data_IF_095953761315
#
_entry.id   IF_095953761315
#
_cell.length_a   1.000
_cell.length_b   1.000
_cell.length_c   1.000
_cell.angle_alpha   90.00
_cell.angle_beta   90.00
_cell.angle_gamma   90.00
#
_symmetry.space_group_name_H-M   'P 1'
#
loop_
_entity.id
_entity.type
_entity.pdbx_description
1 polymer ?
#
# COMPACT_ATOMS: atom_id res chain seq x y z
N UNK A 1 -14.03 -11.67 -15.81
CA UNK A 1 -12.71 -11.57 -15.47
C UNK A 1 -12.20 -13.35 -15.10
N UNK A 2 -13.15 -13.62 -14.70
CA UNK A 2 -13.19 -15.27 -14.21
C UNK A 2 -13.00 -16.23 -15.42
N UNK A 3 -14.45 -15.91 -16.41
CA UNK A 3 -14.48 -16.74 -17.47
C UNK A 3 -12.98 -16.09 -18.32
N UNK A 4 -12.80 -15.63 -18.79
CA UNK A 4 -11.19 -15.17 -19.58
C UNK A 4 -10.40 -15.87 -19.08
N UNK A 5 -10.15 -16.07 -17.31
CA UNK A 5 -8.49 -16.44 -16.92
C UNK A 5 -8.72 -18.45 -17.61
N UNK A 6 -10.07 -18.89 -17.11
CA UNK A 6 -10.39 -20.09 -17.25
C UNK A 6 -10.05 -20.28 -18.92
N UNK A 7 -10.56 -19.69 -20.01
CA UNK A 7 -10.48 -20.11 -21.28
C UNK A 7 -9.06 -19.41 -21.90
N UNK A 8 -8.63 -19.12 -21.08
CA UNK A 8 -7.10 -18.81 -21.30
C UNK A 8 -6.28 -20.08 -21.12
N UNK A 9 -6.35 -20.56 -19.58
CA UNK A 9 -6.05 -21.63 -18.95
C UNK A 9 -6.36 -22.69 -20.20
N UNK A 10 -6.96 -23.27 -20.23
CA UNK A 10 -7.56 -24.26 -21.10
C UNK A 10 -6.91 -23.94 -22.83
N UNK A 11 -6.50 -22.74 -23.39
CA UNK A 11 -6.33 -23.02 -24.56
C UNK A 11 -4.49 -23.12 -24.70
N UNK A 12 -3.79 -22.83 -23.29
CA UNK A 12 -2.64 -23.32 -23.11
C UNK A 12 -2.40 -24.71 -22.65
N UNK A 13 -3.43 -24.80 -21.82
CA UNK A 13 -3.38 -26.34 -21.98
C UNK A 13 -3.48 -27.42 -22.72
N UNK A 14 -4.22 -27.41 -23.70
CA UNK A 14 -4.18 -28.03 -24.78
C UNK A 14 -3.10 -27.80 -25.30
N UNK A 15 -2.49 -27.07 -25.95
CA UNK A 15 -0.98 -26.55 -26.45
C UNK A 15 -0.10 -27.28 -25.91
N UNK A 16 -0.32 -26.77 -24.62
CA UNK A 16 0.72 -27.67 -23.86
C UNK A 16 1.07 -29.62 -23.97
N UNK A 17 -0.54 -29.90 -24.23
CA UNK A 17 -1.05 -30.95 -24.14
C UNK A 17 -0.33 -31.98 -25.57
N UNK A 18 -0.47 -31.12 -26.62
CA UNK A 18 -0.15 -31.41 -27.86
C UNK A 18 1.23 -31.34 -28.42
N UNK A 19 1.98 -30.84 -27.26
CA UNK A 19 3.66 -31.08 -28.19
C UNK A 19 4.37 -31.84 -27.50
N UNK A 20 4.87 -32.49 -27.92
CA UNK A 20 6.49 -33.15 -27.12
C UNK A 20 7.49 -32.70 -26.98
N UNK A 21 7.81 -31.71 -27.22
CA UNK A 21 8.73 -31.02 -26.98
C UNK A 21 8.79 -30.10 -25.76
N UNK A 22 9.80 -30.15 -24.68
CA UNK A 22 9.51 -29.84 -23.33
C UNK A 22 10.20 -28.66 -23.34
N UNK A 23 10.96 -27.84 -24.44
CA UNK A 23 11.07 -26.68 -23.94
C UNK A 23 9.66 -25.86 -24.71
N UNK A 24 8.68 -26.40 -25.44
CA UNK A 24 7.72 -25.67 -25.79
C UNK A 24 6.69 -25.76 -25.36
N UNK A 25 6.48 -26.97 -24.17
CA UNK A 25 6.14 -26.52 -23.11
C UNK A 25 6.35 -26.03 -21.64
N UNK A 26 7.87 -25.33 -21.82
CA UNK A 26 8.29 -24.48 -21.12
C UNK A 26 7.60 -22.98 -21.30
N UNK A 27 7.68 -22.79 -22.72
CA UNK A 27 7.30 -21.50 -23.40
C UNK A 27 5.37 -21.44 -23.58
N UNK A 28 4.85 -22.53 -23.58
CA UNK A 28 3.21 -22.13 -23.80
C UNK A 28 2.82 -22.08 -22.10
N UNK A 29 3.77 -22.68 -20.98
CA UNK A 29 3.39 -22.51 -19.48
C UNK A 29 3.78 -20.81 -19.34
N UNK A 30 4.88 -20.28 -19.37
CA UNK A 30 5.12 -19.09 -19.58
C UNK A 30 4.21 -17.99 -19.73
N UNK A 31 3.68 -18.24 -21.13
CA UNK A 31 2.84 -17.97 -21.80
C UNK A 31 1.34 -17.82 -21.40
N UNK A 32 1.05 -18.66 -20.56
CA UNK A 32 0.10 -19.18 -19.85
C UNK A 32 0.04 -18.10 -18.77
N UNK A 33 1.24 -17.54 -17.79
CA UNK A 33 1.21 -17.33 -16.86
C UNK A 33 1.26 -15.77 -17.07
N UNK A 34 2.04 -15.38 -18.22
CA UNK A 34 1.59 -13.94 -18.12
C UNK A 34 0.53 -13.29 -18.69
N UNK A 35 -0.37 -14.04 -19.59
CA UNK A 35 -1.42 -14.00 -20.14
C UNK A 35 -2.51 -13.29 -19.07
N UNK A 36 -2.19 -14.63 -17.97
CA UNK A 36 -2.93 -14.46 -16.74
C UNK A 36 -2.78 -13.08 -16.04
N UNK A 37 -1.42 -12.87 -16.09
CA UNK A 37 -0.78 -11.57 -15.41
C UNK A 37 -1.40 -10.52 -15.71
N UNK A 38 -1.17 -10.25 -17.25
CA UNK A 38 -1.78 -9.50 -17.99
C UNK A 38 -3.95 -9.01 -17.79
N UNK A 39 -4.55 -10.41 -17.46
CA UNK A 39 -5.66 -10.84 -17.47
C UNK A 39 -5.80 -9.77 -15.92
N UNK A 40 -5.46 -9.67 -14.89
CA UNK A 40 -5.13 -9.50 -13.58
C UNK A 40 -4.96 -8.00 -13.38
N UNK A 41 -4.46 -7.55 -14.70
CA UNK A 41 -3.52 -6.47 -14.19
C UNK A 41 -2.56 -6.35 -13.27
N UNK A 42 -1.85 -7.71 -13.14
CA UNK A 42 -0.69 -7.39 -12.51
C UNK A 42 0.78 -6.94 -12.76
N UNK A 43 1.42 -6.09 -12.38
CA UNK A 43 3.02 -5.52 -12.84
C UNK A 43 3.76 -6.65 -12.94
N UNK A 44 4.34 -7.31 -13.89
CA UNK A 44 5.68 -8.08 -13.97
C UNK A 44 6.35 -8.05 -14.41
N UNK A 45 7.94 -8.30 -14.96
CA UNK A 45 9.08 -8.59 -16.16
C UNK A 45 8.77 -9.69 -16.17
N UNK A 46 9.18 -10.11 -17.95
CA UNK A 46 9.26 -11.73 -18.72
C UNK A 46 10.38 -11.24 -19.25
N UNK A 47 10.61 -12.65 -19.49
CA UNK A 47 11.54 -13.03 -20.94
C UNK A 47 10.29 -12.21 -22.00
N UNK A 48 11.44 -12.22 -23.19
CA UNK A 48 10.22 -11.81 -24.96
C UNK A 48 9.19 -12.98 -25.05
N UNK A 49 8.01 -13.08 -24.94
CA UNK A 49 7.21 -14.45 -25.07
C UNK A 49 6.89 -14.23 -27.25
N UNK A 50 6.63 -13.61 -27.78
CA UNK A 50 6.27 -12.95 -28.79
C UNK A 50 6.50 -14.18 -29.59
N UNK A 51 7.57 -14.35 -29.69
CA UNK A 51 8.05 -16.49 -30.54
C UNK A 51 8.61 -17.02 -29.61
N UNK A 52 8.62 -18.18 -30.17
CA UNK A 52 9.52 -19.09 -29.48
C UNK A 52 10.67 -19.08 -29.43
N UNK A 53 11.15 -18.53 -30.57
CA UNK A 53 12.94 -17.91 -30.99
C UNK A 53 13.15 -16.95 -30.43
N UNK A 54 12.66 -16.05 -30.14
CA UNK A 54 12.91 -14.88 -28.82
C UNK A 54 12.94 -15.37 -27.73
N UNK A 55 11.65 -15.75 -27.08
CA UNK A 55 12.22 -16.61 -25.54
C UNK A 55 13.34 -17.41 -25.65
N UNK A 56 13.35 -18.08 -26.51
CA UNK A 56 15.04 -19.47 -26.54
C UNK A 56 16.06 -18.69 -26.05
N UNK A 57 16.40 -17.57 -27.03
CA UNK A 57 17.53 -16.69 -26.71
C UNK A 57 17.59 -15.96 -25.41
N UNK A 58 16.79 -15.81 -24.83
CA UNK A 58 17.11 -14.73 -23.31
C UNK A 58 15.93 -15.98 -22.05
N UNK A 59 15.80 -17.48 -22.49
CA UNK A 59 15.78 -18.04 -21.56
C UNK A 59 17.10 -18.54 -20.64
N UNK A 60 17.46 -19.37 -19.13
CA UNK A 60 18.29 -19.46 -18.58
C UNK A 60 18.62 -18.15 -18.08
N UNK A 61 18.27 -17.44 -17.77
CA UNK A 61 18.86 -15.92 -16.77
C UNK A 61 18.92 -16.38 -15.38
N UNK A 62 18.31 -17.48 -14.90
CA UNK A 62 18.45 -17.71 -13.11
C UNK A 62 16.95 -17.62 -12.95
N UNK A 63 16.07 -17.29 -13.71
CA UNK A 63 14.59 -16.88 -13.15
C UNK A 63 13.62 -16.79 -14.42
N UNK A 64 12.69 -16.62 -14.88
CA UNK A 64 11.53 -16.50 -15.44
C UNK A 64 11.14 -15.65 -15.77
N UNK A 65 10.40 -14.55 -14.43
CA UNK A 65 9.56 -13.62 -14.19
C UNK A 65 10.03 -12.90 -13.29
N UNK A 66 9.96 -11.66 -12.93
CA UNK A 66 10.08 -10.75 -12.06
C UNK A 66 8.07 -10.20 -11.47
N UNK A 67 7.57 -10.58 -10.15
CA UNK A 67 6.58 -9.96 -10.26
C UNK A 67 6.13 -9.62 -8.68
N UNK A 68 6.10 -8.29 -8.37
CA UNK A 68 5.92 -7.35 -7.16
C UNK A 68 7.43 -7.64 -6.67
N UNK A 69 8.76 -7.10 -7.38
CA UNK A 69 9.77 -7.39 -7.33
C UNK A 69 10.08 -8.51 -6.75
N UNK A 70 9.94 -9.72 -6.90
CA UNK A 70 10.06 -11.01 -6.22
C UNK A 70 10.56 -11.83 -7.83
N UNK A 71 11.65 -12.48 -7.61
CA UNK A 71 11.85 -13.48 -8.43
C UNK A 71 11.15 -14.56 -8.63
N UNK A 72 10.50 -15.19 -10.08
CA UNK A 72 9.92 -16.30 -9.86
C UNK A 72 10.40 -17.09 -11.18
N UNK A 73 10.49 -18.89 -11.03
CA UNK A 73 10.57 -19.84 -11.79
C UNK A 73 9.43 -20.35 -12.45
N UNK A 74 9.45 -20.57 -13.23
CA UNK A 74 8.44 -21.41 -13.69
C UNK A 74 9.03 -23.21 -14.13
N UNK A 75 8.18 -24.01 -13.67
CA UNK A 75 8.48 -25.43 -13.95
C UNK A 75 7.31 -26.09 -13.95
N UNK A 76 7.54 -26.47 -15.33
CA UNK A 76 6.08 -27.61 -16.22
C UNK A 76 6.69 -28.51 -16.06
N UNK A 77 6.12 -29.98 -15.47
CA UNK A 77 6.50 -31.06 -15.73
C UNK A 77 5.26 -32.38 -16.12
N UNK A 78 4.86 -32.96 -16.81
CA UNK A 78 4.36 -33.49 -16.99
C UNK A 78 3.58 -34.42 -15.83
N UNK A 79 2.51 -34.80 -15.44
CA UNK A 79 1.73 -35.62 -14.21
C UNK A 79 2.74 -36.82 -13.57
N UNK A 80 2.81 -37.65 -15.07
CA UNK A 80 3.78 -38.95 -14.85
C UNK A 80 5.51 -38.56 -15.07
N UNK A 81 5.46 -37.40 -14.73
CA UNK A 81 7.46 -37.02 -14.67
C UNK A 81 7.99 -37.77 -13.12
N UNK A 82 8.62 -38.44 -13.24
CA UNK A 82 9.49 -39.22 -12.18
C UNK A 82 10.54 -37.93 -11.80
N UNK A 83 10.16 -37.27 -10.29
CA UNK A 83 11.32 -36.53 -10.03
C UNK A 83 11.67 -37.11 -8.85
N UNK A 84 13.12 -36.79 -8.70
CA UNK A 84 14.10 -37.26 -7.76
C UNK A 84 14.84 -36.17 -7.26
N UNK A 85 15.66 -36.58 -5.99
CA UNK A 85 16.23 -35.46 -5.45
C UNK A 85 17.11 -34.61 -5.93
N UNK A 86 17.89 -35.41 -6.84
CA UNK A 86 19.00 -34.45 -7.80
C UNK A 86 18.95 -33.92 -8.79
N UNK A 87 17.22 -34.17 -9.57
CA UNK A 87 17.11 -33.65 -9.97
C UNK A 87 16.49 -31.93 -9.76
N UNK A 88 15.96 -31.96 -9.02
CA UNK A 88 15.53 -30.47 -7.96
C UNK A 88 16.88 -29.95 -7.46
N UNK A 89 18.04 -30.63 -7.27
CA UNK A 89 18.87 -30.17 -7.15
C UNK A 89 19.57 -29.60 -7.86
N UNK A 90 19.86 -30.07 -9.67
CA UNK A 90 20.05 -29.40 -10.49
C UNK A 90 19.14 -28.40 -11.31
N UNK A 91 18.38 -28.53 -10.88
CA UNK A 91 17.07 -27.89 -11.83
C UNK A 91 16.12 -26.82 -11.09
N UNK A 92 16.26 -26.58 -9.73
CA UNK A 92 15.54 -25.78 -9.36
C UNK A 92 15.79 -25.35 -8.03
N UNK A 93 17.21 -25.86 -7.25
CA UNK A 93 17.49 -25.18 -6.41
C UNK A 93 18.84 -24.59 -6.69
N UNK A 94 19.18 -24.42 -7.80
CA UNK A 94 20.38 -24.13 -8.40
C UNK A 94 19.73 -22.26 -9.07
N UNK A 95 18.44 -22.57 -9.37
CA UNK A 95 17.90 -21.02 -9.51
C UNK A 95 17.83 -20.31 -8.23
N UNK A 96 17.91 -18.82 -8.85
CA UNK A 96 18.02 -17.78 -8.07
C UNK A 96 16.81 -17.27 -7.88
N UNK A 97 15.68 -17.85 -8.34
CA UNK A 97 14.27 -17.82 -7.83
C UNK A 97 13.94 -18.48 -6.21
N UNK A 98 13.53 -17.89 -5.03
CA UNK A 98 12.72 -18.50 -4.15
C UNK A 98 11.22 -18.52 -4.30
N UNK A 99 10.76 -18.46 -5.51
CA UNK A 99 9.37 -18.82 -5.76
C UNK A 99 9.47 -19.90 -7.12
N UNK A 100 8.57 -21.09 -6.93
CA UNK A 100 8.72 -22.21 -7.93
C UNK A 100 7.16 -21.91 -7.90
N UNK A 101 6.71 -21.83 -9.41
CA UNK A 101 5.08 -21.80 -9.95
C UNK A 101 5.01 -23.33 -10.98
N UNK A 102 4.61 -23.84 -10.71
CA UNK A 102 4.17 -25.07 -11.10
C UNK A 102 2.72 -25.50 -11.88
N UNK A 103 2.86 -26.35 -12.90
CA UNK A 103 1.23 -26.61 -13.32
C UNK A 103 0.74 -27.60 -11.81
N UNK A 104 -0.63 -27.80 -11.88
CA UNK A 104 -1.94 -27.84 -10.51
C UNK A 104 -1.35 -29.61 -10.63
N UNK A 105 -1.11 -30.51 -11.41
CA UNK A 105 -1.04 -31.79 -11.63
C UNK A 105 0.45 -31.99 -11.50
N UNK A 106 1.28 -30.95 -10.83
CA UNK A 106 2.91 -31.48 -10.96
C UNK A 106 2.86 -32.37 -9.99
N UNK A 107 4.09 -33.59 -10.39
CA UNK A 107 4.16 -34.64 -9.35
C UNK A 107 5.25 -34.04 -8.35
N UNK A 108 5.46 -33.12 -7.88
CA UNK A 108 6.13 -32.23 -6.94
C UNK A 108 5.19 -31.92 -5.42
N UNK A 109 4.24 -31.39 -6.38
CA UNK A 109 3.00 -31.07 -5.15
C UNK A 109 2.40 -32.14 -4.41
N UNK A 110 2.09 -33.32 -4.93
CA UNK A 110 1.74 -34.60 -4.30
C UNK A 110 2.80 -35.52 -3.69
N UNK A 111 4.36 -34.92 -3.62
CA UNK A 111 4.77 -35.21 -2.64
C UNK A 111 5.33 -34.55 -1.21
N UNK A 112 4.86 -34.96 -0.28
CA UNK A 112 5.50 -34.57 1.20
C UNK A 112 6.70 -33.77 1.13
N UNK A 113 7.57 -35.04 0.81
CA UNK A 113 9.23 -34.81 1.37
C UNK A 113 9.65 -34.06 0.05
N UNK A 114 9.34 -34.11 -0.76
CA UNK A 114 10.19 -33.44 -2.04
C UNK A 114 9.89 -31.86 -1.96
N UNK A 115 8.48 -31.54 -0.92
CA UNK A 115 8.23 -29.89 -0.88
C UNK A 115 8.85 -29.69 0.68
N UNK A 116 8.79 -30.59 1.21
CA UNK A 116 9.46 -30.59 2.66
C UNK A 116 11.35 -30.07 2.31
N UNK A 117 11.62 -30.48 1.36
CA UNK A 117 13.21 -30.87 1.26
C UNK A 117 13.34 -28.96 0.21
N UNK A 118 12.52 -29.09 -0.89
CA UNK A 118 12.39 -27.80 -1.55
C UNK A 118 12.52 -26.57 -0.19
N UNK A 119 11.51 -26.81 0.50
CA UNK A 119 11.22 -25.56 1.90
C UNK A 119 12.76 -25.45 2.50
N UNK A 120 12.83 -26.80 2.97
CA UNK A 120 14.18 -26.35 3.86
C UNK A 120 15.70 -25.99 3.23
N UNK A 121 15.45 -25.51 1.68
CA UNK A 121 16.72 -25.09 0.57
C UNK A 121 16.20 -23.72 0.30
N UNK A 122 15.11 -23.44 1.29
CA UNK A 122 14.40 -21.69 0.75
C UNK A 122 13.46 -21.82 -0.34
N UNK A 123 13.32 -22.70 -0.91
CA UNK A 123 12.65 -22.70 -2.33
C UNK A 123 10.77 -23.00 -1.38
N UNK A 124 9.89 -21.87 -2.41
CA UNK A 124 8.48 -21.71 -2.07
C UNK A 124 7.97 -22.76 -3.24
N UNK A 125 6.98 -23.25 -3.21
CA UNK A 125 6.55 -23.90 -4.33
C UNK A 125 5.09 -23.49 -4.30
N UNK A 126 4.57 -23.27 -5.75
CA UNK A 126 3.38 -22.59 -5.67
C UNK A 126 2.57 -23.76 -7.10
N UNK A 127 1.34 -24.16 -6.60
CA UNK A 127 0.39 -24.43 -7.80
C UNK A 127 0.06 -23.20 -8.70
N UNK A 128 -0.16 -23.28 -10.00
CA UNK A 128 -0.75 -22.00 -10.29
C UNK A 128 -2.09 -21.80 -10.29
N UNK A 129 -3.00 -22.65 -9.90
CA UNK A 129 -4.05 -21.98 -8.73
C UNK A 129 -3.47 -21.55 -7.47
N UNK A 130 -2.66 -21.77 -6.72
CA UNK A 130 -2.02 -20.99 -5.60
C UNK A 130 -1.35 -19.96 -6.13
N UNK A 131 -1.03 -19.62 -7.27
CA UNK A 131 -0.28 -18.67 -7.84
C UNK A 131 -0.75 -17.53 -7.82
N UNK A 132 -2.19 -18.09 -9.09
CA UNK A 132 -3.09 -17.18 -8.94
C UNK A 132 -3.79 -16.56 -8.29
N UNK A 133 -4.07 -17.16 -7.14
CA UNK A 133 -4.81 -16.69 -5.64
C UNK A 133 -3.62 -15.71 -4.75
N UNK A 134 -2.50 -16.00 -5.28
CA UNK A 134 -1.67 -15.36 -4.15
C UNK A 134 -1.54 -13.88 -4.78
N UNK A 135 -1.34 -14.00 -6.44
CA UNK A 135 -1.55 -12.46 -7.43
C UNK A 135 -2.85 -11.72 -6.53
N UNK A 136 -3.94 -12.28 -6.80
CA UNK A 136 -4.93 -11.52 -6.22
C UNK A 136 -4.95 -11.25 -4.92
N UNK A 137 -4.47 -11.64 -4.21
CA UNK A 137 -4.26 -11.14 -2.45
C UNK A 137 -3.10 -10.34 -2.39
N UNK A 138 -2.05 -10.36 -3.10
CA UNK A 138 -0.82 -9.24 -3.42
C UNK A 138 -1.94 -7.66 -4.19
N UNK A 139 -2.50 -7.72 -5.02
CA UNK A 139 -3.53 -6.83 -5.59
C UNK A 139 -3.95 -6.45 -4.63
N UNK A 140 -5.42 -6.91 -3.95
CA UNK A 140 -6.40 -6.38 -3.22
C UNK A 140 -5.08 -5.57 -1.70
N UNK A 141 -4.50 -6.09 -1.48
CA UNK A 141 -3.46 -4.98 -0.61
C UNK A 141 -2.91 -4.01 -1.15
N UNK A 142 -2.78 -4.02 -2.04
CA UNK A 142 -2.09 -2.47 -2.69
C UNK A 142 -3.26 -1.95 -3.11
N UNK A 143 -4.28 -1.97 -3.05
CA UNK A 143 -5.61 -1.34 -3.88
C UNK A 143 -6.07 -0.52 -2.25
N UNK A 144 -5.87 -1.48 -1.16
CA UNK A 144 -6.38 -1.42 0.22
C UNK A 144 -5.16 -0.27 1.09
N UNK A 145 -3.99 -0.72 0.52
CA UNK A 145 -2.83 0.43 1.38
C UNK A 145 -3.04 2.08 0.50
N UNK A 146 -2.94 1.59 -0.64
CA UNK A 146 -3.66 3.45 -1.35
C UNK A 146 -4.73 4.14 -1.12
N UNK A 147 -5.52 3.33 -0.42
CA UNK A 147 -7.41 3.82 -0.41
C UNK A 147 -7.08 4.05 1.04
N UNK A 148 -6.26 3.63 1.95
CA UNK A 148 -6.01 3.99 3.59
C UNK A 148 -5.32 5.02 3.49
N UNK A 149 -3.90 5.38 2.73
CA UNK A 149 -3.22 6.82 2.00
C UNK A 149 -3.70 7.42 1.80
N UNK A 150 -4.92 7.49 0.65
CA UNK A 150 -5.46 8.65 -0.18
C UNK A 150 -6.48 9.51 1.28
N UNK A 151 -7.48 7.63 1.44
CA UNK A 151 -7.87 8.53 2.87
C UNK A 151 -7.31 9.57 3.82
N UNK A 152 -6.30 9.16 4.50
CA UNK A 152 -5.35 9.93 5.35
C UNK A 152 -5.20 11.23 4.93
N UNK A 153 -5.06 11.65 3.90
CA UNK A 153 -4.69 12.85 2.76
C UNK A 153 -5.54 13.76 2.57
N UNK A 154 -6.74 13.28 2.50
CA UNK A 154 -8.03 13.53 2.19
C UNK A 154 -8.62 14.26 4.13
N UNK A 155 -8.51 13.20 4.70
CA UNK A 155 -8.78 13.33 6.13
C UNK A 155 -8.32 14.79 6.79
N UNK A 156 -7.05 14.78 6.16
CA UNK A 156 -5.76 16.06 6.47
C UNK A 156 -5.91 17.07 6.00
N UNK A 157 -6.32 16.91 4.52
CA UNK A 157 -7.02 18.16 3.95
C UNK A 157 -8.39 19.14 4.46
N UNK A 158 -9.31 17.71 4.68
CA UNK A 158 -10.55 18.62 5.04
C UNK A 158 -10.52 18.92 6.53
N UNK A 159 -9.77 18.43 7.38
CA UNK A 159 -9.35 19.23 8.71
C UNK A 159 -8.62 20.80 8.86
N UNK A 160 -7.68 20.51 8.12
CA UNK A 160 -7.29 21.80 7.85
C UNK A 160 -8.02 22.82 7.39
N UNK A 161 -9.00 22.44 6.16
CA UNK A 161 -9.52 23.34 5.92
C UNK A 161 -10.74 23.71 6.53
N UNK A 162 -11.43 22.99 7.23
CA UNK A 162 -12.00 23.53 8.25
C UNK A 162 -11.72 24.31 9.29
N UNK A 163 -10.41 24.16 9.86
CA UNK A 163 -9.63 25.07 10.88
C UNK A 163 -9.64 26.38 10.36
N UNK A 164 -9.03 26.38 9.00
CA UNK A 164 -8.84 27.86 8.90
C UNK A 164 -9.82 28.52 8.00
N UNK A 165 -11.15 27.85 8.28
CA UNK A 165 -12.60 28.58 8.25
C UNK A 165 -13.17 28.85 9.72
N UNK A 166 -12.92 28.21 10.75
CA UNK A 166 -13.25 28.72 11.68
C UNK A 166 -12.29 29.84 12.13
N UNK A 167 -10.84 29.29 11.80
CA UNK A 167 -9.85 30.81 12.45
C UNK A 167 -10.38 31.80 11.63
N UNK A 168 -11.19 31.76 10.49
CA UNK A 168 -10.99 33.05 9.39
C UNK A 168 -12.50 34.06 10.35
N UNK A 169 -13.61 32.62 10.93
CA UNK A 169 -15.32 33.09 11.37
C UNK A 169 -14.74 33.91 12.59
N UNK A 170 -13.87 33.40 13.24
CA UNK A 170 -13.15 33.60 15.05
C UNK A 170 -12.81 35.04 14.47
N UNK A 171 -11.71 35.23 14.07
CA UNK A 171 -11.60 36.21 13.43
C UNK A 171 -12.22 37.45 13.61
N UNK A 172 -12.68 37.39 12.04
CA UNK A 172 -14.21 38.43 11.61
C UNK A 172 -14.78 38.58 13.09
N UNK A 173 -15.14 37.57 13.63
CA UNK A 173 -16.14 37.93 15.11
C UNK A 173 -15.35 38.71 16.29
N UNK A 174 -14.26 38.37 16.34
CA UNK A 174 -13.48 39.26 17.36
C UNK A 174 -13.19 40.61 17.40
N UNK A 175 -12.66 40.63 15.40
CA UNK A 175 -13.05 41.92 14.63
C UNK A 175 -14.05 42.66 14.70
N UNK A 176 -15.40 42.19 14.64
CA UNK A 176 -16.58 43.09 14.79
C UNK A 176 -16.43 43.94 16.69
N UNK A 177 -16.24 42.76 17.41
CA UNK A 177 -16.79 42.80 19.11
C UNK A 177 -15.33 43.80 19.31
N UNK A 178 -14.12 44.06 18.74
CA UNK A 178 -13.24 44.67 18.99
C UNK A 178 -13.67 46.46 18.23
N UNK A 179 -13.93 46.33 16.94
CA UNK A 179 -14.84 47.28 16.00
C UNK A 179 -15.96 47.85 17.04
N UNK A 180 -16.71 47.12 17.72
CA UNK A 180 -17.81 47.90 18.60
C UNK A 180 -17.39 48.53 20.10
N UNK A 181 -16.27 48.07 20.16
CA UNK A 181 -15.88 48.36 21.64
C UNK A 181 -14.64 49.49 21.60
N UNK A 182 -14.17 49.56 20.32
CA UNK A 182 -13.59 50.75 20.07
C UNK A 182 -14.08 51.95 20.27
N UNK A 183 -15.64 52.02 20.18
CA UNK A 183 -16.67 53.65 19.61
C UNK A 183 -16.93 53.54 21.48
N UNK A 184 -16.57 52.71 21.71
CA UNK A 184 -16.88 53.18 23.58
C UNK A 184 -15.98 53.94 24.36
N UNK A 185 -16.18 55.11 24.82
CA UNK A 185 -15.12 55.73 25.93
C UNK A 185 -14.49 54.69 26.81
N UNK A 186 -15.23 54.12 27.16
CA UNK A 186 -14.37 52.78 28.19
C UNK A 186 -15.09 51.61 27.74
N UNK A 187 -13.57 50.79 27.51
CA UNK A 187 -14.16 49.53 26.84
C UNK A 187 -14.41 48.46 28.01
N UNK A 188 -15.34 47.69 28.04
CA UNK A 188 -15.84 46.81 29.26
C UNK A 188 -15.16 45.25 29.10
N UNK A 189 -13.56 45.99 30.11
CA UNK A 189 -12.53 45.00 30.03
C UNK A 189 -13.08 43.48 30.77
N UNK A 190 -14.28 43.67 31.24
CA UNK A 190 -14.79 42.30 32.17
C UNK A 190 -15.56 41.28 31.24
N UNK A 191 -16.38 41.83 29.95
CA UNK A 191 -17.02 41.44 29.13
C UNK A 191 -16.04 40.41 27.91
N UNK A 192 -14.47 41.27 27.67
CA UNK A 192 -13.67 41.14 27.37
C UNK A 192 -12.90 39.56 27.62
N UNK A 193 -12.74 40.12 28.84
CA UNK A 193 -12.16 38.55 29.64
C UNK A 193 -12.96 37.74 29.56
N UNK A 194 -14.20 37.56 29.77
CA UNK A 194 -14.81 36.60 29.86
C UNK A 194 -15.33 35.48 28.63
N UNK A 195 -15.75 36.63 27.53
CA UNK A 195 -14.80 36.56 25.94
C UNK A 195 -14.27 35.47 26.06
N UNK A 196 -12.84 36.05 26.19
CA UNK A 196 -11.25 35.09 25.84
C UNK A 196 -11.53 33.87 26.79
N UNK A 197 -11.80 34.15 28.01
CA UNK A 197 -11.83 32.68 28.69
C UNK A 197 -13.11 32.01 28.27
N UNK A 198 -14.10 32.19 27.50
CA UNK A 198 -15.22 31.36 27.15
C UNK A 198 -14.38 30.79 25.92
N UNK A 199 -14.17 31.38 24.88
CA UNK A 199 -13.19 30.92 23.96
C UNK A 199 -12.13 29.81 24.20
N UNK A 200 -11.39 30.30 24.82
CA UNK A 200 -10.39 29.39 25.31
C UNK A 200 -10.58 27.83 25.83
N UNK A 201 -11.96 27.90 26.24
CA UNK A 201 -12.39 26.97 26.79
C UNK A 201 -12.92 25.63 25.90
N UNK A 202 -13.55 26.58 24.62
CA UNK A 202 -13.57 25.95 23.45
C UNK A 202 -12.61 25.29 22.19
N UNK A 203 -11.84 25.93 22.50
CA UNK A 203 -10.56 25.93 21.76
C UNK A 203 -9.48 24.57 22.59
N UNK A 204 -10.06 23.64 22.78
CA UNK A 204 -8.55 23.35 23.42
C UNK A 204 -8.34 22.15 23.29
N UNK A 205 -8.45 22.13 21.33
CA UNK A 205 -7.57 20.91 21.26
C UNK A 205 -6.68 22.15 19.42
N UNK A 206 -5.91 22.06 19.49
CA UNK A 206 -4.72 22.86 18.65
C UNK A 206 -4.61 23.84 17.74
N UNK A 207 -5.10 24.69 18.99
CA UNK A 207 -5.07 26.60 18.45
C UNK A 207 -3.85 27.22 18.70
N UNK A 208 -2.58 26.50 18.71
CA UNK A 208 -1.12 27.43 19.48
C UNK A 208 -0.77 28.72 18.74
N UNK A 209 -1.35 28.49 17.33
CA UNK A 209 -0.98 29.65 16.85
C UNK A 209 -1.63 30.91 17.27
N UNK A 210 -2.93 30.86 17.22
CA UNK A 210 -4.28 31.96 17.05
C UNK A 210 -3.84 32.51 18.78
N UNK A 211 -3.61 31.78 19.72
CA UNK A 211 -3.23 31.68 20.69
C UNK A 211 -2.42 32.76 21.10
N UNK A 212 -1.02 32.78 20.71
CA UNK A 212 -0.03 33.26 20.55
C UNK A 212 -0.29 34.48 19.93
N UNK A 213 -0.67 34.61 18.82
CA UNK A 213 -1.27 35.92 18.50
C UNK A 213 -2.35 36.92 19.18
N UNK A 214 -3.25 36.43 19.70
CA UNK A 214 -3.75 36.85 20.38
C UNK A 214 -3.04 37.46 22.09
N UNK A 215 -2.42 36.72 22.67
CA UNK A 215 -1.50 36.65 23.32
C UNK A 215 -0.98 38.44 23.36
N UNK A 216 0.13 38.07 21.75
CA UNK A 216 0.78 39.73 21.01
C UNK A 216 -0.12 40.96 21.05
N UNK A 217 -1.13 40.57 20.34
CA UNK A 217 -2.35 41.68 20.54
C UNK A 217 -1.99 42.17 22.16
N UNK A 218 -2.85 40.99 22.79
CA UNK A 218 -3.23 41.66 24.32
C UNK A 218 -2.16 42.44 25.43
N UNK A 219 -0.77 42.11 24.87
CA UNK A 219 0.46 42.46 25.43
C UNK A 219 1.24 44.51 24.66
N UNK A 220 0.46 44.47 23.87
CA UNK A 220 0.48 45.89 23.47
C UNK A 220 -0.37 46.98 23.87
N UNK A 221 -1.25 46.23 24.94
CA UNK A 221 -2.44 47.10 25.82
C UNK A 221 -1.88 46.75 26.84
N UNK A 222 -1.67 48.37 27.96
CA UNK A 222 -1.10 48.39 29.30
C UNK A 222 -1.87 47.40 30.26
N UNK A 223 -2.02 45.96 30.30
CA UNK A 223 -2.45 44.97 31.26
C UNK A 223 -1.03 44.37 31.20
N UNK A 224 -0.78 44.38 32.18
CA UNK A 224 0.23 42.76 32.87
C UNK A 224 -0.62 42.04 33.34
N UNK A 225 -0.86 41.18 32.09
CA UNK A 225 -1.33 39.76 32.00
C UNK A 225 -0.20 38.84 32.17
N UNK A 226 0.39 38.22 33.13
CA UNK A 226 1.36 37.16 32.63
C UNK A 226 0.86 35.97 32.68
N UNK A 227 0.49 35.54 31.17
CA UNK A 227 -0.05 33.99 31.32
C UNK A 227 1.07 32.92 31.35
N UNK A 228 1.29 32.44 32.36
CA UNK A 228 2.49 31.30 32.38
C UNK A 228 1.30 29.64 32.46
N UNK A 229 1.49 29.25 31.19
CA UNK A 229 1.19 27.73 30.91
C UNK A 229 2.11 26.55 31.65
N UNK A 230 2.09 26.41 32.76
CA UNK A 230 2.56 24.79 33.51
C UNK A 230 1.34 24.23 34.09
N UNK A 231 1.17 22.72 33.49
CA UNK A 231 0.22 21.86 33.64
C UNK A 231 -1.06 22.73 34.17
N UNK A 232 -2.17 22.49 32.76
CA UNK A 232 -3.37 23.15 32.91
C UNK A 232 -3.98 24.53 33.01
N UNK A 233 -4.99 24.57 32.30
CA UNK A 233 -5.17 26.41 31.76
C UNK A 233 -6.02 26.51 33.53
N UNK A 234 -5.02 27.20 34.25
CA UNK A 234 -5.31 27.83 35.43
C UNK A 234 -4.77 29.48 35.18
N UNK A 235 -5.52 30.54 35.79
CA UNK A 235 -5.14 32.11 35.42
C UNK A 235 -5.10 32.45 36.32
N UNK A 236 -3.80 32.97 37.23
CA UNK A 236 -3.10 33.32 38.04
C UNK A 236 -3.42 35.11 38.24
N UNK A 237 -4.29 36.17 38.79
CA UNK A 237 -4.09 37.52 39.21
C UNK A 237 -3.19 38.01 40.40
N UNK A 238 -1.85 38.31 39.87
CA UNK A 238 -0.83 39.48 40.55
C UNK A 238 -2.12 40.39 40.87
N UNK A 239 -2.22 41.07 42.48
CA UNK A 239 -2.56 42.35 42.51
C UNK A 239 -1.18 42.95 42.27
#
# INVERSE_FOLDING_TARGET
MKTRIIETQDRYLNLIRNTSSRLRKGYYFERLITEVLNSLNAPYRSNPIESFSLWLAYTNTGYDLIVFNKRIELKYNSPDTVVYKSYLDRDWISREASVMVVNNDNPVLRSKRLLRYLKNKGKRVLSLSDFIKWIRIKLRHRVTSINVYLNRIIKNNIAENIGKAMSHNVGSKISLLLGNLSSLDKPPWELLKCFINKFLKLSSVDHKEEIETISKVLRLYPLQLVLSFTSGPTLKISQ
#
